data_IF_589539932046
#
_entry.id   IF_589539932046
#
_cell.length_a   1.000
_cell.length_b   1.000
_cell.length_c   1.000
_cell.angle_alpha   90.00
_cell.angle_beta   90.00
_cell.angle_gamma   90.00
#
_symmetry.space_group_name_H-M   'P 1'
#
loop_
_entity.id
_entity.type
_entity.pdbx_description
1 polymer ?
#
# COMPACT_ATOMS: atom_id res chain seq x y z
N UNK A 1 3.17 26.43 65.10
CA UNK A 1 4.62 26.70 64.68
C UNK A 1 4.83 26.55 63.09
N UNK A 2 4.94 27.90 62.51
CA UNK A 2 5.07 27.82 60.89
C UNK A 2 6.66 27.87 60.61
N UNK A 3 6.64 27.82 59.24
CA UNK A 3 8.13 28.69 58.66
C UNK A 3 8.62 26.94 57.92
N UNK A 4 9.55 27.13 56.98
CA UNK A 4 8.99 27.86 55.67
C UNK A 4 9.41 26.79 54.40
N UNK A 5 8.72 27.21 53.16
CA UNK A 5 9.47 26.88 52.03
C UNK A 5 10.58 27.25 51.82
N UNK A 6 11.32 26.23 50.88
CA UNK A 6 12.33 27.03 50.18
C UNK A 6 12.77 25.93 48.61
N UNK A 7 12.15 26.74 47.29
CA UNK A 7 12.11 26.03 46.27
C UNK A 7 13.92 26.21 45.61
N UNK A 8 14.49 25.35 44.99
CA UNK A 8 14.99 25.10 44.08
C UNK A 8 14.62 23.97 43.15
N UNK A 9 14.52 25.26 41.99
CA UNK A 9 14.35 24.81 40.70
C UNK A 9 15.68 24.48 39.85
N UNK A 10 15.69 23.30 40.06
CA UNK A 10 16.74 22.53 38.28
C UNK A 10 15.73 22.12 37.50
N UNK A 11 15.25 22.56 36.65
CA UNK A 11 14.72 22.52 34.82
C UNK A 11 15.78 21.28 34.31
N UNK A 12 15.14 19.94 33.99
CA UNK A 12 15.42 18.82 33.03
C UNK A 12 14.40 18.85 32.43
N UNK A 13 13.78 19.61 31.75
CA UNK A 13 13.19 19.18 30.19
C UNK A 13 13.54 18.72 29.21
N UNK A 14 13.66 17.59 28.91
CA UNK A 14 13.82 16.80 27.55
C UNK A 14 12.65 15.74 27.51
N UNK A 15 12.24 16.37 26.63
CA UNK A 15 10.90 15.59 25.36
C UNK A 15 11.36 14.96 25.07
N UNK A 16 11.66 13.15 24.90
CA UNK A 16 10.98 12.25 24.29
C UNK A 16 9.60 11.76 24.66
N UNK A 17 8.60 12.30 24.08
CA UNK A 17 8.33 12.49 22.72
C UNK A 17 7.44 10.82 22.07
N UNK A 18 6.35 11.16 22.35
CA UNK A 18 5.42 9.57 22.15
C UNK A 18 6.22 9.17 20.61
N UNK A 19 6.91 8.04 21.12
CA UNK A 19 7.01 7.07 20.00
C UNK A 19 5.81 6.28 19.84
N UNK A 20 4.81 6.92 18.87
CA UNK A 20 3.40 6.52 18.50
C UNK A 20 3.82 5.32 17.99
N UNK A 21 3.68 3.52 18.96
CA UNK A 21 4.07 2.91 18.48
C UNK A 21 2.34 2.64 17.37
N UNK A 22 2.83 2.80 16.28
CA UNK A 22 2.22 2.51 14.67
C UNK A 22 1.46 1.17 15.52
N UNK A 23 0.41 1.13 15.62
CA UNK A 23 -0.57 -0.14 15.76
C UNK A 23 -0.49 -0.88 14.53
N UNK A 24 0.49 -1.48 14.64
CA UNK A 24 0.39 -2.24 13.53
C UNK A 24 -0.56 -3.71 13.76
N UNK A 25 -2.11 -3.11 13.26
CA UNK A 25 -3.05 -4.04 13.53
C UNK A 25 -2.28 -5.28 13.34
N UNK A 26 -1.44 -6.09 13.57
CA UNK A 26 -2.10 -7.58 12.88
C UNK A 26 -2.95 -8.21 12.97
N UNK A 27 -3.97 -7.80 12.69
CA UNK A 27 -5.54 -8.40 12.11
C UNK A 27 -5.00 -8.74 10.85
N UNK A 28 -5.06 -10.42 11.05
CA UNK A 28 -4.75 -11.10 9.56
C UNK A 28 -5.94 -10.55 8.57
N UNK A 29 -5.15 -9.82 7.82
CA UNK A 29 -6.59 -8.80 6.62
C UNK A 29 -6.62 -9.85 5.96
N UNK A 30 -8.50 -9.80 5.68
CA UNK A 30 -8.74 -10.70 4.07
C UNK A 30 -7.81 -11.04 3.36
N UNK A 31 -6.99 -11.92 2.52
CA UNK A 31 -6.68 -12.33 1.63
C UNK A 31 -7.52 -13.35 0.42
N UNK A 32 -7.59 -12.61 -0.74
CA UNK A 32 -8.34 -13.36 -1.74
C UNK A 32 -7.52 -13.50 -3.17
N UNK A 33 -7.73 -14.44 -3.87
CA UNK A 33 -7.20 -14.63 -4.98
C UNK A 33 -7.85 -13.33 -6.18
N UNK A 34 -7.14 -13.16 -7.69
CA UNK A 34 -7.89 -12.41 -8.59
C UNK A 34 -8.85 -13.50 -9.03
N UNK A 35 -8.90 -14.51 -9.07
CA UNK A 35 -10.27 -15.23 -9.39
C UNK A 35 -11.54 -15.67 -8.71
N UNK A 36 -11.50 -15.01 -7.32
CA UNK A 36 -12.17 -15.34 -6.65
C UNK A 36 -13.27 -13.90 -6.38
N UNK A 37 -12.27 -12.86 -6.98
CA UNK A 37 -13.13 -11.08 -7.21
C UNK A 37 -13.93 -10.98 -8.12
N UNK A 38 -15.24 -10.06 -8.74
CA UNK A 38 -15.17 -9.31 -9.28
C UNK A 38 -14.73 -7.89 -9.71
N UNK A 39 -14.84 -7.20 -10.28
CA UNK A 39 -14.88 -5.66 -10.60
C UNK A 39 -16.12 -5.53 -11.50
N UNK A 40 -16.70 -4.13 -10.98
CA UNK A 40 -17.52 -3.66 -11.49
C UNK A 40 -17.28 -2.56 -13.01
N UNK A 41 -17.77 -1.94 -13.87
CA UNK A 41 -17.46 -0.94 -14.58
C UNK A 41 -17.22 0.28 -14.27
N UNK A 42 -17.88 0.63 -12.76
CA UNK A 42 -16.94 1.51 -11.80
C UNK A 42 -15.40 1.48 -10.95
N UNK A 43 -15.24 0.21 -11.16
CA UNK A 43 -13.68 -0.33 -10.87
C UNK A 43 -14.16 -0.76 -9.27
N UNK A 44 -15.26 -1.11 -8.67
CA UNK A 44 -15.97 -1.32 -7.76
C UNK A 44 -15.49 -3.09 -7.84
N UNK A 45 -14.57 -3.47 -6.49
CA UNK A 45 -14.03 -4.84 -6.07
C UNK A 45 -14.85 -5.44 -5.41
N UNK A 46 -15.69 -7.07 -5.40
CA UNK A 46 -16.41 -7.56 -4.91
C UNK A 46 -15.67 -8.84 -4.57
N UNK A 47 -15.95 -9.72 -3.73
CA UNK A 47 -15.57 -11.08 -3.76
C UNK A 47 -16.84 -12.02 -4.95
N UNK A 48 -16.90 -12.97 -5.23
CA UNK A 48 -18.04 -13.92 -6.17
C UNK A 48 -18.80 -14.07 -4.75
N UNK A 49 -20.28 -13.63 -5.06
CA UNK A 49 -21.37 -14.35 -3.74
C UNK A 49 -21.55 -13.56 -2.74
N UNK A 50 -20.61 -12.34 -2.98
CA UNK A 50 -20.63 -11.21 -1.73
C UNK A 50 -21.20 -10.10 -2.55
N UNK A 51 -21.74 -9.14 -1.88
CA UNK A 51 -22.94 -8.01 -2.07
C UNK A 51 -21.79 -6.83 -1.59
N UNK A 52 -21.50 -6.83 -0.39
CA UNK A 52 -20.48 -6.13 -0.09
C UNK A 52 -19.33 -5.58 -0.73
N UNK A 53 -19.22 -4.63 -0.70
CA UNK A 53 -17.60 -4.44 -0.78
C UNK A 53 -16.65 -4.73 -0.31
N UNK A 54 -15.15 -5.15 -1.25
CA UNK A 54 -14.44 -6.40 -0.61
C UNK A 54 -13.43 -5.20 0.28
N UNK A 55 -13.29 -5.33 1.32
CA UNK A 55 -11.78 -4.77 2.04
C UNK A 55 -10.86 -5.97 3.14
N UNK A 56 -9.84 -5.71 2.35
CA UNK A 56 -8.66 -6.55 2.38
C UNK A 56 -7.33 -6.39 1.14
N UNK A 57 -7.27 -8.18 0.77
CA UNK A 57 -5.62 -8.32 0.08
C UNK A 57 -6.40 -8.87 -0.97
N UNK A 58 -5.68 -8.54 -2.79
CA UNK A 58 -6.00 -9.47 -3.42
C UNK A 58 -4.56 -9.67 -3.14
N UNK A 59 -3.88 -11.21 -3.34
CA UNK A 59 -2.95 -11.71 -3.99
C UNK A 59 -2.53 -12.80 -4.51
N UNK A 60 -1.81 -13.19 -5.61
CA UNK A 60 -1.26 -14.06 -6.45
C UNK A 60 -0.32 -14.48 -6.39
N UNK A 61 0.31 -15.66 -6.73
CA UNK A 61 1.71 -17.02 -6.61
C UNK A 61 1.58 -17.35 -7.98
N UNK A 62 3.22 -17.33 -7.99
CA UNK A 62 3.37 -17.87 -9.57
C UNK A 62 3.31 -19.50 -8.93
N UNK A 63 3.52 -20.23 -9.58
CA UNK A 63 3.41 -21.49 -9.87
C UNK A 63 4.86 -22.43 -8.90
N UNK A 64 5.50 -21.14 -8.77
CA UNK A 64 6.85 -21.99 -7.80
C UNK A 64 6.30 -21.72 -6.41
N UNK A 65 5.84 -20.72 -6.07
CA UNK A 65 4.95 -20.20 -4.67
C UNK A 65 5.34 -18.97 -4.46
N UNK A 66 6.53 -18.48 -5.13
CA UNK A 66 6.56 -16.82 -4.87
C UNK A 66 5.71 -15.35 -5.11
N UNK A 67 5.76 -15.51 -4.38
CA UNK A 67 4.20 -13.90 -4.63
C UNK A 67 4.51 -13.49 -5.80
N UNK A 68 3.11 -12.90 -6.71
CA UNK A 68 3.31 -12.49 -8.06
C UNK A 68 3.16 -11.28 -7.83
N UNK A 69 1.51 -11.36 -7.44
CA UNK A 69 0.63 -9.84 -6.92
C UNK A 69 0.38 -9.82 -6.00
N UNK A 70 0.63 -7.89 -5.34
CA UNK A 70 -0.10 -7.83 -3.99
C UNK A 70 -0.72 -6.50 -4.53
N UNK A 71 -2.06 -6.19 -3.88
CA UNK A 71 -3.07 -5.44 -3.89
C UNK A 71 -3.35 -5.06 -2.79
N UNK A 72 -3.96 -4.10 -1.75
CA UNK A 72 -4.90 -3.33 -0.84
C UNK A 72 -6.01 -3.11 -1.61
N UNK A 73 -7.19 -3.44 -1.13
CA UNK A 73 -8.74 -2.98 -1.48
C UNK A 73 -8.93 -2.48 -0.23
N UNK A 74 -9.53 -0.91 -0.16
CA UNK A 74 -10.66 -0.50 0.72
C UNK A 74 -12.20 -0.46 0.75
N UNK A 75 -13.06 -0.95 1.17
CA UNK A 75 -14.53 -0.34 0.27
C UNK A 75 -14.82 -0.40 -0.85
N UNK A 76 -14.28 -1.56 -1.24
CA UNK A 76 -14.27 -2.41 -2.90
C UNK A 76 -13.51 -1.50 -3.47
N UNK A 77 -12.07 -0.56 -3.11
CA UNK A 77 -11.72 0.61 -3.93
C UNK A 77 -10.22 0.26 -3.93
N UNK A 78 -9.54 0.08 -5.18
CA UNK A 78 -7.66 -0.20 -4.96
C UNK A 78 -7.30 1.13 -4.02
N UNK A 79 -6.54 0.49 -3.32
CA UNK A 79 -5.73 1.50 -2.79
C UNK A 79 -4.16 1.18 -1.98
N UNK A 80 -3.41 1.85 -1.95
CA UNK A 80 -2.08 1.80 -1.17
C UNK A 80 -1.76 1.35 -2.64
N UNK A 81 -0.22 0.61 -2.08
CA UNK A 81 0.65 0.13 -3.08
C UNK A 81 0.27 -1.10 -3.71
N UNK A 82 0.34 -1.11 -4.86
CA UNK A 82 0.11 -2.16 -5.98
C UNK A 82 1.46 -2.59 -6.55
N UNK A 83 2.02 -3.87 -6.12
CA UNK A 83 3.12 -4.49 -6.50
C UNK A 83 2.82 -5.88 -7.21
N UNK A 84 4.07 -6.19 -8.35
CA UNK A 84 4.31 -7.39 -9.26
C UNK A 84 5.41 -7.91 -9.34
N UNK A 85 5.79 -8.88 -9.45
CA UNK A 85 6.60 -9.61 -9.49
C UNK A 85 7.09 -10.61 -10.29
N UNK A 86 8.37 -10.58 -10.99
CA UNK A 86 8.64 -11.80 -12.12
C UNK A 86 8.80 -13.01 -11.17
N UNK A 87 8.64 -14.35 -11.48
CA UNK A 87 8.81 -15.43 -10.90
C UNK A 87 10.05 -15.94 -10.30
N UNK A 88 10.99 -14.84 -10.79
CA UNK A 88 12.51 -14.92 -10.16
C UNK A 88 12.56 -13.97 -9.12
N UNK A 89 11.50 -13.92 -8.56
CA UNK A 89 11.54 -12.78 -7.27
C UNK A 89 11.52 -11.07 -7.29
N UNK A 90 12.09 -11.18 -8.47
CA UNK A 90 12.53 -9.46 -8.78
C UNK A 90 11.41 -8.80 -9.32
N UNK A 91 11.48 -7.49 -9.04
CA UNK A 91 10.29 -6.73 -9.47
C UNK A 91 10.17 -6.51 -10.86
N UNK A 92 8.40 -6.73 -11.39
CA UNK A 92 7.86 -6.32 -12.26
C UNK A 92 7.41 -5.11 -12.64
N UNK A 93 6.83 -4.87 -11.21
CA UNK A 93 5.58 -3.22 -11.50
C UNK A 93 5.58 -2.76 -10.09
N UNK A 94 5.71 -1.38 -9.92
CA UNK A 94 4.93 -1.33 -8.96
C UNK A 94 3.89 0.48 -9.05
N UNK A 95 3.05 0.12 -8.73
CA UNK A 95 2.01 1.63 -8.63
C UNK A 95 1.06 2.58 -7.09
N UNK A 96 0.76 3.26 -7.02
CA UNK A 96 -0.04 3.61 -6.20
C UNK A 96 -1.58 4.20 -6.43
N UNK A 97 -2.37 3.55 -5.84
CA UNK A 97 -4.18 3.61 -6.20
C UNK A 97 -4.19 4.39 -4.77
N UNK A 98 -4.95 5.38 -5.31
CA UNK A 98 -5.87 5.99 -4.09
C UNK A 98 -7.54 6.28 -4.82
N UNK A 99 -8.03 5.50 -3.46
CA UNK A 99 -9.81 5.39 -4.28
C UNK A 99 -9.61 5.33 -5.54
N UNK A 100 -9.16 3.93 -5.96
CA UNK A 100 -9.50 3.73 -7.13
C UNK A 100 -8.67 4.17 -8.78
N UNK A 101 -7.99 5.21 -8.22
CA UNK A 101 -7.05 5.98 -9.45
C UNK A 101 -5.84 5.69 -8.94
N UNK A 102 -4.90 5.36 -9.91
CA UNK A 102 -3.27 5.92 -10.09
C UNK A 102 -3.45 7.01 -9.43
N UNK A 103 -1.94 7.04 -8.41
CA UNK A 103 -1.45 8.56 -8.20
C UNK A 103 -0.18 7.88 -7.97
N UNK A 104 0.56 9.26 -8.42
CA UNK A 104 2.57 9.34 -8.26
C UNK A 104 2.95 8.40 -9.21
N UNK A 105 3.80 7.71 -9.28
CA UNK A 105 4.97 6.95 -10.43
C UNK A 105 4.54 5.60 -10.38
N UNK A 106 4.23 5.13 -11.45
CA UNK A 106 4.18 3.79 -12.00
C UNK A 106 5.74 3.53 -12.72
N UNK A 107 5.88 2.52 -12.00
CA UNK A 107 7.19 2.23 -12.80
C UNK A 107 7.35 0.46 -12.80
N UNK A 108 8.00 -0.03 -14.08
CA UNK A 108 8.02 -1.03 -14.69
C UNK A 108 9.54 -1.64 -14.83
N UNK A 109 9.56 -2.91 -14.48
CA UNK A 109 11.16 -3.85 -14.59
C UNK A 109 11.03 -4.43 -15.56
N UNK A 110 11.99 -5.26 -16.65
CA UNK A 110 12.31 -6.21 -16.66
C UNK A 110 12.73 -7.27 -15.98
N UNK A 111 12.61 -8.80 -16.35
CA UNK A 111 12.96 -9.86 -15.48
C UNK A 111 14.49 -9.77 -15.22
N UNK A 112 15.35 -9.04 -16.00
CA UNK A 112 16.65 -8.55 -15.84
C UNK A 112 17.02 -7.65 -14.81
N UNK A 113 15.83 -6.99 -14.41
CA UNK A 113 15.97 -5.54 -13.05
C UNK A 113 15.93 -4.15 -14.09
N UNK A 114 16.36 -4.29 -15.15
CA UNK A 114 16.47 -2.96 -15.81
C UNK A 114 15.03 -2.22 -15.98
N UNK A 115 15.47 -1.44 -15.74
CA UNK A 115 13.69 -0.52 -15.68
C UNK A 115 13.10 -0.48 -17.89
N UNK A 116 12.04 -0.30 -17.62
CA UNK A 116 10.91 -0.47 -18.66
C UNK A 116 10.43 0.42 -18.97
N UNK A 117 9.63 0.97 -17.81
CA UNK A 117 9.13 2.31 -17.76
C UNK A 117 8.89 2.50 -16.69
N UNK A 118 8.16 4.43 -16.89
CA UNK A 118 8.25 5.20 -15.34
C UNK A 118 7.23 6.37 -16.17
N UNK A 119 5.75 6.56 -15.61
CA UNK A 119 4.78 6.69 -15.90
C UNK A 119 4.24 7.51 -14.60
N UNK A 120 4.25 8.77 -14.68
CA UNK A 120 3.53 9.45 -13.44
C UNK A 120 2.03 9.36 -13.85
N UNK A 121 1.68 9.32 -12.79
CA UNK A 121 0.33 9.51 -12.87
C UNK A 121 -0.60 10.63 -11.53
N UNK A 122 -1.42 11.19 -12.09
CA UNK A 122 -2.38 11.79 -11.04
C UNK A 122 -3.95 11.75 -11.49
N UNK A 123 -4.30 10.87 -10.39
CA UNK A 123 -6.33 10.94 -11.06
C UNK A 123 -6.06 10.45 -11.99
N UNK A 124 -5.85 8.69 -12.35
CA UNK A 124 -5.48 7.80 -13.52
C UNK A 124 -4.61 8.53 -15.07
N UNK A 125 -4.50 9.66 -14.84
CA UNK A 125 -4.37 10.52 -16.26
C UNK A 125 -2.70 10.58 -15.92
N UNK A 126 -1.90 10.59 -17.50
CA UNK A 126 -0.45 10.79 -17.40
C UNK A 126 -0.14 11.98 -17.13
N UNK A 127 0.82 12.70 -16.37
CA UNK A 127 0.92 13.97 -15.46
C UNK A 127 2.40 13.97 -15.89
N UNK A 128 2.98 14.29 -16.76
CA UNK A 128 4.36 14.97 -16.83
C UNK A 128 4.91 13.83 -17.92
N UNK A 129 6.21 13.65 -17.81
CA UNK A 129 7.21 12.98 -18.79
C UNK A 129 6.72 11.49 -18.69
N UNK A 130 6.47 10.85 -19.24
CA UNK A 130 6.95 9.40 -19.62
C UNK A 130 7.78 8.99 -20.16
N UNK A 131 8.73 7.73 -19.39
CA UNK A 131 10.00 7.57 -19.68
C UNK A 131 9.86 5.76 -20.38
N UNK A 132 10.21 5.51 -21.56
CA UNK A 132 10.40 4.08 -21.71
C UNK A 132 11.75 3.77 -22.17
N UNK A 133 12.34 2.44 -22.09
CA UNK A 133 13.47 2.00 -21.74
C UNK A 133 13.79 0.74 -23.00
#
# INVERSE_FOLDING_TARGET
MRHPIFILLVSAFWLAGCSGDKTRVEGKERAVTPQQIRETEEGMVFVKGEKEPFTGRVVSYHPNGRLELELNIVAGQKHGTFEQWHADGQKDEKATWVNGLREGMARGWYASGKKRFEYPFRADKFHGTVKRW
#
